data_IF_443236834633
#
_entry.id   IF_443236834633
#
_cell.length_a   1.000
_cell.length_b   1.000
_cell.length_c   1.000
_cell.angle_alpha   90.00
_cell.angle_beta   90.00
_cell.angle_gamma   90.00
#
_symmetry.space_group_name_H-M   'P 1'
#
loop_
_entity.id
_entity.type
_entity.pdbx_description
1 polymer ?
#
# COMPACT_ATOMS: atom_id res chain seq x y z
N UNK A 1 -25.41 11.19 6.97
CA UNK A 1 -24.16 11.50 7.87
C UNK A 1 -23.04 10.33 7.64
N UNK A 2 -21.96 11.16 6.55
CA UNK A 2 -20.80 10.30 6.09
C UNK A 2 -20.18 9.53 7.16
N UNK A 3 -20.60 8.41 6.62
CA UNK A 3 -19.68 7.43 7.76
C UNK A 3 -17.90 7.93 7.76
N UNK A 4 -17.57 7.48 8.74
CA UNK A 4 -16.12 7.89 8.89
C UNK A 4 -15.45 6.67 8.30
N UNK A 5 -14.50 6.88 7.17
CA UNK A 5 -14.39 5.17 6.44
C UNK A 5 -12.58 4.94 6.26
N UNK A 6 -11.84 3.81 6.70
CA UNK A 6 -10.62 3.90 6.86
C UNK A 6 -10.15 3.18 5.31
N UNK A 7 -9.22 3.60 4.52
CA UNK A 7 -9.13 2.29 3.16
C UNK A 7 -7.43 2.11 3.93
N UNK A 8 -7.38 0.45 2.97
CA UNK A 8 -5.86 -0.16 3.36
C UNK A 8 -5.83 -1.02 1.65
N UNK A 9 -4.78 -1.41 2.00
CA UNK A 9 -4.46 -2.27 0.51
C UNK A 9 -4.57 -4.04 1.10
N UNK A 10 -5.79 -4.19 -0.34
CA UNK A 10 -6.38 -5.59 -0.07
C UNK A 10 -5.51 -6.79 -0.40
N UNK A 11 -5.11 -7.28 0.56
CA UNK A 11 -4.43 -8.60 0.22
C UNK A 11 -5.41 -10.26 0.13
N UNK A 12 -6.72 -9.98 -0.01
CA UNK A 12 -7.50 -10.98 -0.23
C UNK A 12 -8.72 -11.16 0.44
N UNK A 13 -9.03 -9.77 1.18
CA UNK A 13 -10.19 -10.10 2.21
C UNK A 13 -11.39 -9.68 0.92
N UNK A 14 -12.48 -9.69 1.87
CA UNK A 14 -14.07 -9.75 1.22
C UNK A 14 -14.85 -8.74 2.00
N UNK A 15 -16.24 -8.87 1.19
CA UNK A 15 -16.67 -7.99 2.01
C UNK A 15 -17.55 -8.46 3.13
N UNK A 16 -17.82 -7.11 3.74
CA UNK A 16 -18.20 -8.13 5.25
C UNK A 16 -17.19 -8.40 6.50
N UNK A 17 -15.85 -9.05 6.29
CA UNK A 17 -15.04 -9.26 7.13
C UNK A 17 -14.55 -8.15 8.32
N UNK A 18 -14.58 -8.94 8.97
CA UNK A 18 -14.48 -7.89 10.14
C UNK A 18 -13.32 -7.51 10.72
N UNK A 19 -13.11 -6.60 11.68
CA UNK A 19 -11.65 -5.94 12.17
C UNK A 19 -11.25 -5.33 13.42
N UNK A 20 -10.45 -5.96 13.92
CA UNK A 20 -10.38 -5.46 15.12
C UNK A 20 -8.99 -4.60 15.25
N UNK A 21 -9.30 -3.07 15.36
CA UNK A 21 -8.68 -1.58 14.75
C UNK A 21 -7.80 -1.38 16.11
N UNK A 22 -8.10 -2.32 17.47
CA UNK A 22 -7.25 -2.10 18.26
C UNK A 22 -5.79 -2.79 18.18
N UNK A 23 -6.41 -4.04 17.68
CA UNK A 23 -5.03 -4.86 17.76
C UNK A 23 -4.50 -4.78 15.77
N UNK A 24 -5.29 -3.95 15.43
CA UNK A 24 -5.19 -4.31 13.86
C UNK A 24 -5.18 -5.64 12.96
N UNK A 25 -6.01 -6.00 13.04
CA UNK A 25 -6.11 -7.57 12.95
C UNK A 25 -7.40 -8.19 12.07
N UNK A 26 -7.55 -8.86 10.60
CA UNK A 26 -8.44 -9.11 10.60
C UNK A 26 -9.42 -10.08 10.71
N UNK A 27 -10.51 -10.42 10.92
CA UNK A 27 -11.21 -11.53 11.72
C UNK A 27 -11.82 -12.03 10.56
N UNK A 28 -11.90 -13.27 10.80
CA UNK A 28 -12.67 -14.31 9.34
C UNK A 28 -14.40 -13.98 9.33
N UNK A 29 -15.15 -13.80 10.35
CA UNK A 29 -15.97 -13.69 10.61
C UNK A 29 -16.91 -12.31 10.29
N UNK A 30 -18.16 -12.23 9.86
CA UNK A 30 -19.08 -11.15 9.38
C UNK A 30 -20.05 -10.62 10.27
N UNK A 31 -19.85 -9.34 10.84
CA UNK A 31 -21.72 -9.39 11.47
C UNK A 31 -22.82 -8.76 10.55
N UNK A 32 -22.24 -8.19 9.20
CA UNK A 32 -23.01 -8.44 8.32
C UNK A 32 -23.30 -9.34 7.81
N UNK A 33 -24.94 -9.15 7.51
CA UNK A 33 -25.79 -10.03 6.52
C UNK A 33 -25.03 -9.90 4.74
N UNK A 34 -24.68 -10.83 4.58
CA UNK A 34 -24.36 -10.64 3.40
C UNK A 34 -25.17 -11.96 2.45
N UNK A 35 -26.40 -12.11 2.66
CA UNK A 35 -26.90 -13.17 1.99
C UNK A 35 -28.22 -11.99 1.09
N UNK A 36 -28.05 -10.89 2.17
CA UNK A 36 -29.42 -10.35 1.55
C UNK A 36 -28.46 -8.95 0.50
N UNK A 37 -26.67 -9.00 0.34
CA UNK A 37 -26.32 -7.79 -0.48
C UNK A 37 -26.56 -8.34 -1.88
N UNK A 38 -27.55 -7.58 -2.52
CA UNK A 38 -28.09 -8.25 -3.94
C UNK A 38 -27.18 -6.72 -4.82
N UNK A 39 -27.10 -6.48 -5.95
CA UNK A 39 -26.34 -5.70 -6.99
C UNK A 39 -27.01 -4.28 -6.59
N UNK A 40 -28.16 -4.57 -6.20
CA UNK A 40 -29.16 -3.39 -6.34
C UNK A 40 -28.97 -2.19 -4.56
N UNK A 41 -28.49 -3.23 -3.53
CA UNK A 41 -27.52 -3.03 -2.23
C UNK A 41 -25.95 -2.42 -2.40
N UNK A 42 -25.30 -2.73 -3.46
CA UNK A 42 -24.21 -1.81 -3.55
C UNK A 42 -24.23 -0.47 -4.52
N UNK A 43 -23.71 0.71 -4.00
CA UNK A 43 -23.63 1.49 -4.69
C UNK A 43 -22.29 1.72 -5.46
N UNK A 44 -22.19 1.71 -6.38
CA UNK A 44 -20.66 2.07 -7.58
C UNK A 44 -20.63 3.59 -7.57
N UNK A 45 -19.64 4.06 -7.09
CA UNK A 45 -19.33 5.28 -7.11
C UNK A 45 -18.11 6.04 -8.13
N UNK A 46 -19.08 6.41 -8.97
CA UNK A 46 -17.82 6.47 -10.37
C UNK A 46 -16.97 7.82 -9.94
N UNK A 47 -15.51 7.39 -8.85
CA UNK A 47 -14.64 7.97 -8.89
C UNK A 47 -13.90 8.55 -10.24
N UNK A 48 -13.74 9.77 -10.75
CA UNK A 48 -12.98 10.04 -12.07
C UNK A 48 -11.70 8.61 -11.77
N UNK A 49 -10.92 8.39 -12.94
CA UNK A 49 -10.23 7.19 -13.09
C UNK A 49 -9.14 7.73 -13.01
N UNK A 50 -7.91 7.57 -11.57
CA UNK A 50 -6.51 8.26 -11.90
C UNK A 50 -5.65 7.55 -12.22
N UNK A 51 -5.18 7.77 -13.13
CA UNK A 51 -4.01 7.23 -13.98
C UNK A 51 -2.77 7.57 -13.54
N UNK A 52 -1.80 7.02 -13.09
CA UNK A 52 -0.84 7.49 -12.80
C UNK A 52 0.38 6.60 -13.55
N UNK A 53 1.77 6.90 -14.07
CA UNK A 53 2.90 6.39 -14.49
C UNK A 53 4.04 7.18 -14.76
N UNK A 54 4.48 6.38 -13.83
CA UNK A 54 6.13 6.73 -13.90
C UNK A 54 7.22 6.32 -14.49
N UNK A 55 8.20 6.41 -14.61
CA UNK A 55 9.28 5.87 -15.52
C UNK A 55 10.83 6.68 -15.38
N UNK A 56 11.41 6.20 -14.36
CA UNK A 56 12.18 7.16 -13.12
C UNK A 56 13.43 6.16 -13.24
N UNK A 57 15.07 7.05 -13.28
CA UNK A 57 15.96 6.87 -13.58
C UNK A 57 16.51 7.02 -11.76
N UNK A 58 16.98 5.52 -10.99
CA UNK A 58 17.52 5.30 -10.02
C UNK A 58 18.62 5.28 -9.61
N UNK A 59 19.16 6.54 -9.11
CA UNK A 59 20.68 6.64 -9.05
C UNK A 59 21.37 6.26 -7.61
N UNK A 60 20.10 5.85 -6.92
CA UNK A 60 20.58 5.13 -5.18
C UNK A 60 19.59 4.27 -4.77
N UNK A 61 20.08 4.21 -3.93
CA UNK A 61 18.83 2.65 -3.10
C UNK A 61 17.95 4.00 -2.06
N UNK A 62 18.19 5.35 -1.73
CA UNK A 62 17.66 6.33 -0.94
C UNK A 62 16.52 6.43 -1.92
N UNK A 63 16.74 7.19 -3.28
CA UNK A 63 15.64 7.50 -4.45
C UNK A 63 14.99 6.12 -4.67
N UNK A 64 15.57 4.68 -4.91
CA UNK A 64 14.54 3.67 -4.50
C UNK A 64 13.80 4.01 -3.58
N UNK A 65 14.33 3.78 -2.32
CA UNK A 65 13.08 3.77 -0.96
C UNK A 65 12.30 5.24 -0.96
N UNK A 66 12.33 5.94 -1.00
CA UNK A 66 11.78 7.34 -1.79
C UNK A 66 10.77 6.91 -2.58
N UNK A 67 11.03 6.48 -3.95
CA UNK A 67 10.44 5.88 -4.75
C UNK A 67 9.03 4.88 -4.79
N UNK A 68 9.34 3.85 -4.13
CA UNK A 68 8.51 2.53 -3.43
C UNK A 68 7.79 3.11 -2.21
N UNK A 69 8.23 4.16 -1.12
CA UNK A 69 7.58 4.66 -0.48
C UNK A 69 6.52 5.68 -1.16
N UNK A 70 6.75 6.60 -2.40
CA UNK A 70 5.76 6.83 -2.66
C UNK A 70 4.76 6.57 -3.40
N UNK A 71 4.90 5.25 -4.00
CA UNK A 71 4.08 4.58 -4.57
C UNK A 71 3.28 3.52 -3.16
N UNK A 72 4.14 3.55 -2.08
CA UNK A 72 3.32 3.33 -0.90
C UNK A 72 2.60 3.79 -0.21
N UNK A 73 2.32 5.44 -0.76
CA UNK A 73 1.74 6.55 -0.69
C UNK A 73 0.36 6.56 -1.54
N UNK A 74 -0.55 5.19 -0.59
CA UNK A 74 -1.98 5.57 -0.59
C UNK A 74 -2.31 6.57 0.33
N UNK A 75 -2.73 7.91 -0.04
CA UNK A 75 -2.81 9.12 0.74
C UNK A 75 -2.33 9.08 2.02
N UNK A 76 -1.49 9.10 2.68
CA UNK A 76 -1.26 9.96 3.72
C UNK A 76 -1.16 10.93 4.06
N UNK A 77 -2.39 11.84 4.50
CA UNK A 77 -2.47 13.13 4.50
C UNK A 77 -2.53 13.26 5.89
N UNK A 78 -0.62 13.14 7.05
CA UNK A 78 -0.49 13.66 7.97
C UNK A 78 -0.25 15.02 7.92
N UNK A 79 -1.85 15.66 8.04
CA UNK A 79 -1.69 17.10 7.74
C UNK A 79 -3.07 17.96 8.31
N UNK A 80 -3.69 17.99 9.22
CA UNK A 80 -4.38 19.38 9.87
C UNK A 80 -5.47 18.79 11.14
N UNK A 81 -4.89 19.60 11.97
CA UNK A 81 -5.95 19.50 13.28
C UNK A 81 -7.27 19.97 12.44
N UNK A 82 -8.14 18.41 12.31
CA UNK A 82 -9.24 19.49 11.30
C UNK A 82 -10.22 17.59 10.94
N UNK A 83 -11.05 16.92 11.84
CA UNK A 83 -11.77 15.64 11.34
C UNK A 83 -11.38 15.30 10.21
N UNK A 84 -10.62 13.76 10.12
CA UNK A 84 -10.20 12.63 9.37
C UNK A 84 -8.81 12.23 9.63
N UNK A 85 -8.88 11.37 10.52
CA UNK A 85 -7.28 10.31 10.68
C UNK A 85 -7.68 9.61 9.56
N UNK A 86 -6.79 9.59 8.60
CA UNK A 86 -6.14 8.80 7.85
C UNK A 86 -4.93 7.56 8.74
N UNK A 87 -5.99 6.91 9.12
CA UNK A 87 -5.02 5.89 10.22
C UNK A 87 -4.45 4.72 9.05
N UNK A 88 -3.02 4.91 9.59
CA UNK A 88 -1.97 3.72 8.77
C UNK A 88 -2.80 2.59 9.47
N UNK A 89 -3.12 1.56 8.17
CA UNK A 89 -3.04 0.26 8.62
C UNK A 89 -1.69 -0.51 8.01
N UNK A 90 -0.99 -1.10 8.77
CA UNK A 90 0.36 -1.80 9.27
C UNK A 90 -0.12 -3.09 7.70
N UNK A 91 -1.52 -3.36 7.13
CA UNK A 91 -1.06 -4.36 6.07
C UNK A 91 -0.79 -3.66 4.95
N UNK A 92 -0.73 -2.57 4.58
CA UNK A 92 0.00 -1.68 3.29
C UNK A 92 1.22 -1.50 3.37
N UNK A 93 2.17 -1.99 4.24
CA UNK A 93 3.28 -1.35 4.78
C UNK A 93 4.82 -2.28 3.53
N UNK A 94 4.47 -3.69 3.54
CA UNK A 94 5.28 -4.79 3.06
C UNK A 94 5.39 -5.56 1.87
N UNK A 95 4.23 -5.29 1.16
CA UNK A 95 4.63 -6.39 -0.33
C UNK A 95 5.57 -5.95 -0.94
N UNK A 96 5.63 -5.09 -1.77
CA UNK A 96 6.41 -4.34 -2.53
C UNK A 96 8.17 -4.04 -1.99
N UNK A 97 8.23 -3.55 -0.84
CA UNK A 97 9.49 -3.69 0.05
C UNK A 97 9.79 -4.55 0.56
N UNK A 98 9.42 -5.64 0.39
CA UNK A 98 10.00 -7.09 0.81
C UNK A 98 9.99 -7.89 -0.24
N UNK A 99 9.08 -7.75 -1.80
CA UNK A 99 9.68 -8.26 -2.96
C UNK A 99 10.84 -7.50 -3.56
N UNK A 100 11.25 -6.31 -3.22
CA UNK A 100 12.79 -5.23 -3.91
C UNK A 100 13.92 -5.52 -2.96
N UNK A 101 13.84 -5.83 -1.40
CA UNK A 101 14.65 -5.98 -0.66
C UNK A 101 15.92 -7.09 -1.24
N UNK A 102 15.92 -7.56 -1.92
CA UNK A 102 16.88 -8.67 -2.34
C UNK A 102 17.60 -8.35 -3.47
N UNK A 103 17.73 -6.54 -4.26
CA UNK A 103 18.38 -6.49 -5.37
C UNK A 103 19.26 -5.45 -4.25
N UNK A 104 20.37 -5.84 -5.44
CA UNK A 104 21.61 -5.35 -5.01
C UNK A 104 22.03 -4.21 -6.42
N UNK A 105 21.91 -2.89 -5.89
CA UNK A 105 22.86 -2.26 -6.98
C UNK A 105 23.98 -2.20 -7.34
N UNK A 106 24.68 -1.99 -8.62
CA UNK A 106 26.24 -2.54 -8.78
C UNK A 106 26.80 -1.26 -10.21
N UNK A 107 27.72 -1.01 -9.24
CA UNK A 107 28.21 0.79 -9.98
C UNK A 107 28.38 0.79 -11.03
N UNK A 108 28.37 -0.24 -12.42
CA UNK A 108 27.99 -0.44 -13.83
C UNK A 108 27.11 -0.94 -14.45
N UNK A 109 26.27 -0.43 -13.31
CA UNK A 109 24.74 -0.58 -14.18
C UNK A 109 23.83 0.50 -13.67
N UNK A 110 22.95 0.47 -14.84
CA UNK A 110 21.60 1.83 -15.25
C UNK A 110 20.52 1.54 -14.09
N UNK A 111 19.65 1.72 -13.35
CA UNK A 111 18.53 1.78 -12.87
C UNK A 111 17.68 2.10 -12.92
N UNK A 112 16.34 1.38 -13.31
CA UNK A 112 15.09 2.27 -13.38
C UNK A 112 13.97 1.82 -12.89
N UNK A 113 13.17 2.65 -12.65
CA UNK A 113 11.96 1.94 -11.86
C UNK A 113 10.79 2.70 -12.89
N UNK A 114 10.20 1.79 -13.35
CA UNK A 114 8.65 1.99 -13.74
C UNK A 114 7.29 1.73 -12.94
N UNK A 115 6.41 2.64 -12.32
CA UNK A 115 5.59 2.66 -11.61
C UNK A 115 4.13 2.90 -12.95
N UNK A 116 3.85 1.92 -12.56
CA UNK A 116 2.32 2.32 -13.13
C UNK A 116 1.03 1.72 -11.79
N UNK A 117 0.09 2.77 -11.97
CA UNK A 117 -1.15 2.62 -10.88
C UNK A 117 -2.10 3.30 -11.62
N UNK A 118 -3.02 2.47 -11.50
CA UNK A 118 -4.37 2.62 -11.79
C UNK A 118 -5.73 2.77 -10.99
N UNK A 119 -6.32 4.12 -10.21
CA UNK A 119 -7.24 3.71 -9.59
C UNK A 119 -8.92 4.10 -10.25
N UNK A 120 -9.45 2.98 -10.13
CA UNK A 120 -10.73 3.26 -10.39
C UNK A 120 -11.97 3.38 -9.54
N UNK A 121 -13.31 3.19 -9.73
CA UNK A 121 -14.71 3.29 -9.50
C UNK A 121 -14.44 2.47 -8.30
N UNK A 122 -15.19 3.07 -7.09
CA UNK A 122 -15.34 2.09 -5.46
C UNK A 122 -16.67 1.61 -5.89
N UNK A 123 -16.63 0.72 -5.02
CA UNK A 123 -17.97 -0.05 -5.13
C UNK A 123 -18.18 0.17 -3.24
N UNK A 124 -19.33 0.21 -2.57
CA UNK A 124 -19.67 -0.33 -1.35
C UNK A 124 -21.13 -0.57 -0.86
N UNK A 125 -21.49 -1.60 0.39
CA UNK A 125 -22.76 -1.85 0.81
C UNK A 125 -23.46 -0.55 1.12
N UNK A 126 -24.82 0.00 0.34
CA UNK A 126 -25.57 1.24 1.02
C UNK A 126 -26.06 1.13 2.45
N UNK A 127 -26.48 0.04 2.37
CA UNK A 127 -27.16 -0.07 3.55
C UNK A 127 -27.19 -1.99 4.27
N UNK A 128 -25.90 -1.86 5.06
CA UNK A 128 -25.62 -2.91 5.99
C UNK A 128 -26.14 -3.24 6.66
N UNK A 129 -26.80 -4.50 7.04
CA UNK A 129 -27.76 -5.24 8.37
C UNK A 129 -26.89 -5.73 8.91
N UNK A 130 -26.78 -6.11 9.84
CA UNK A 130 -26.48 -7.03 11.22
C UNK A 130 -27.24 -8.36 10.61
N UNK A 131 -26.45 -9.33 10.98
CA UNK A 131 -26.48 -10.55 10.81
C UNK A 131 -27.27 -11.12 12.20
N UNK A 132 -28.39 -11.91 12.07
CA UNK A 132 -29.33 -12.66 13.18
C UNK A 132 -27.70 -12.78 14.52
N UNK A 133 -27.24 -13.46 14.00
CA UNK A 133 -26.14 -14.01 15.09
C UNK A 133 -25.78 -12.79 15.62
N UNK A 134 -24.60 -12.04 15.13
CA UNK A 134 -24.62 -10.16 15.28
C UNK A 134 -25.80 -9.71 16.53
N UNK A 135 -26.89 -9.48 16.12
CA UNK A 135 -28.21 -8.76 16.10
C UNK A 135 -28.13 -9.61 17.94
N UNK A 136 -28.50 -11.07 18.33
CA UNK A 136 -28.74 -11.74 18.80
C UNK A 136 -27.42 -11.78 20.56
N UNK A 137 -26.03 -11.51 19.63
CA UNK A 137 -24.94 -10.98 20.58
C UNK A 137 -25.34 -9.62 21.34
N UNK A 138 -25.76 -8.85 20.09
CA UNK A 138 -26.00 -7.21 20.72
C UNK A 138 -27.55 -7.29 21.69
N UNK A 139 -28.09 -8.09 21.90
CA UNK A 139 -29.55 -7.88 22.07
C UNK A 139 -29.54 -8.94 23.56
N UNK A 140 -28.58 -9.68 23.54
CA UNK A 140 -28.51 -10.24 24.62
C UNK A 140 -27.66 -10.19 25.93
N UNK A 141 -26.83 -9.57 25.62
CA UNK A 141 -25.54 -9.12 26.76
C UNK A 141 -25.25 -7.40 26.31
N UNK A 142 -25.14 -7.12 27.66
CA UNK A 142 -24.38 -5.66 27.93
C UNK A 142 -22.73 -5.93 27.37
N UNK A 143 -22.60 -6.90 26.54
CA UNK A 143 -21.15 -7.95 26.35
C UNK A 143 -20.85 -7.22 25.19
N UNK A 144 -20.35 -6.27 24.59
CA UNK A 144 -19.82 -5.53 23.11
C UNK A 144 -18.31 -6.16 23.44
N UNK A 145 -18.04 -6.48 24.62
CA UNK A 145 -16.65 -7.16 24.21
C UNK A 145 -16.44 -8.70 23.63
N UNK A 146 -17.86 -9.42 23.44
CA UNK A 146 -18.44 -10.65 22.99
C UNK A 146 -18.59 -10.52 21.74
N UNK A 147 -19.06 -9.60 21.35
CA UNK A 147 -19.49 -9.20 19.81
C UNK A 147 -17.87 -8.76 19.23
N UNK A 148 -16.83 -7.61 19.95
CA UNK A 148 -15.59 -7.68 19.44
C UNK A 148 -15.09 -8.46 19.58
N UNK A 149 -14.94 -9.38 20.17
CA UNK A 149 -13.83 -10.86 20.26
C UNK A 149 -13.97 -11.09 19.02
N UNK A 150 -15.29 -11.39 18.57
CA UNK A 150 -15.79 -12.34 17.92
C UNK A 150 -15.85 -11.41 15.87
N UNK A 151 -16.16 -10.56 15.89
CA UNK A 151 -16.20 -9.48 14.33
C UNK A 151 -15.80 -8.04 14.47
N UNK A 152 -15.04 -7.92 15.90
CA UNK A 152 -14.21 -6.15 15.98
C UNK A 152 -15.20 -5.17 15.81
N UNK A 153 -14.16 -4.09 15.81
CA UNK A 153 -15.01 -2.98 15.74
C UNK A 153 -15.46 -1.78 14.35
N UNK A 154 -15.27 -2.79 13.25
CA UNK A 154 -14.80 -2.13 12.18
C UNK A 154 -15.38 -3.46 11.03
N UNK A 155 -15.52 -3.10 9.90
CA UNK A 155 -15.52 -3.98 8.87
C UNK A 155 -15.72 -3.57 7.54
N UNK A 156 -15.56 -4.21 6.49
CA UNK A 156 -15.07 -4.05 5.15
C UNK A 156 -16.48 -3.72 4.48
N UNK A 157 -16.79 -2.53 4.57
CA UNK A 157 -17.87 -1.54 3.62
C UNK A 157 -18.06 -1.95 2.21
N UNK A 158 -16.79 -2.17 1.73
CA UNK A 158 -16.68 -1.58 0.21
C UNK A 158 -15.15 -1.50 -0.49
N UNK A 159 -14.93 -1.65 -1.85
CA UNK A 159 -13.56 -1.79 -2.23
C UNK A 159 -13.44 -0.63 -2.96
N UNK A 160 -12.30 0.01 -3.38
CA UNK A 160 -11.56 0.70 -4.40
C UNK A 160 -10.99 -0.43 -5.27
N UNK A 161 -11.38 0.06 -6.53
CA UNK A 161 -10.78 -0.93 -7.60
C UNK A 161 -9.69 0.06 -8.38
N UNK A 162 -8.78 -0.99 -8.90
CA UNK A 162 -7.51 -0.68 -9.11
C UNK A 162 -6.53 -1.41 -9.73
N UNK A 163 -5.16 -1.40 -9.94
CA UNK A 163 -4.19 -2.22 -10.44
C UNK A 163 -3.05 -1.86 -10.17
N UNK A 164 -1.85 -1.80 -10.18
CA UNK A 164 -0.51 -1.41 -10.23
C UNK A 164 0.39 -2.61 -10.85
N UNK A 165 1.23 -2.14 -11.61
CA UNK A 165 2.21 -2.29 -12.06
C UNK A 165 4.04 -1.82 -11.56
N UNK A 166 4.54 -2.22 -10.93
CA UNK A 166 5.92 -2.20 -10.42
C UNK A 166 7.17 -2.94 -10.95
N UNK A 167 8.36 -2.31 -12.05
CA UNK A 167 9.05 -3.17 -12.75
C UNK A 167 10.40 -2.29 -12.23
N UNK A 168 11.13 -2.70 -11.96
CA UNK A 168 12.70 -2.94 -11.48
C UNK A 168 13.31 -3.13 -12.51
N UNK A 169 13.96 -2.26 -13.06
CA UNK A 169 14.93 -2.56 -14.40
C UNK A 169 16.58 -2.58 -14.23
N UNK A 170 17.34 -3.25 -14.14
CA UNK A 170 18.48 -2.86 -14.33
C UNK A 170 19.33 -3.21 -15.63
N UNK A 171 19.80 -2.48 -16.44
CA UNK A 171 20.37 -2.40 -17.65
C UNK A 171 22.07 -2.76 -17.19
N UNK A 172 22.79 -3.84 -17.68
CA UNK A 172 23.96 -3.96 -17.75
C UNK A 172 25.25 -3.47 -17.97
N UNK A 173 26.31 -3.46 -17.47
CA UNK A 173 27.38 -2.93 -18.49
C UNK A 173 27.16 -1.57 -18.81
N UNK A 174 26.91 -0.22 -18.10
CA UNK A 174 26.45 0.70 -18.19
C UNK A 174 27.71 1.82 -17.69
N UNK A 175 28.31 2.45 -17.77
CA UNK A 175 29.67 3.31 -17.74
C UNK A 175 29.34 4.13 -16.94
N UNK A 176 29.64 4.67 -15.68
CA UNK A 176 28.94 5.70 -14.98
C UNK A 176 28.46 7.12 -15.86
N UNK A 177 29.62 7.38 -16.66
CA UNK A 177 28.97 8.69 -17.42
C UNK A 177 28.61 8.57 -19.10
N UNK A 178 27.66 7.59 -19.15
CA UNK A 178 26.57 7.01 -20.08
C UNK A 178 25.48 6.52 -19.54
N UNK A 179 25.51 6.30 -18.25
CA UNK A 179 24.42 6.60 -17.74
C UNK A 179 22.96 7.12 -17.56
N UNK A 180 23.38 8.66 -17.89
CA UNK A 180 22.09 9.41 -18.16
C UNK A 180 21.87 9.58 -19.60
N UNK A 181 22.60 9.80 -20.24
CA UNK A 181 22.37 9.41 -21.92
C UNK A 181 21.80 8.28 -22.06
N UNK A 182 21.90 7.08 -21.48
CA UNK A 182 21.46 5.79 -22.25
C UNK A 182 20.14 5.79 -21.52
N UNK A 183 20.02 6.57 -19.92
CA UNK A 183 18.45 6.39 -20.04
C UNK A 183 17.54 7.03 -20.57
N UNK A 184 17.96 8.17 -21.00
CA UNK A 184 17.41 9.34 -21.81
C UNK A 184 16.83 8.45 -22.86
N UNK A 185 18.13 7.87 -23.35
CA UNK A 185 17.34 7.04 -24.95
C UNK A 185 16.44 5.76 -24.86
N UNK A 186 16.35 4.78 -23.65
CA UNK A 186 15.82 4.19 -23.17
C UNK A 186 14.00 4.61 -22.78
N UNK A 187 14.35 5.94 -22.04
CA UNK A 187 12.97 6.64 -21.72
C UNK A 187 12.33 7.61 -22.89
N UNK A 188 12.98 7.83 -24.06
CA UNK A 188 12.68 8.33 -25.23
C UNK A 188 11.57 7.19 -25.82
N UNK A 189 12.26 5.69 -26.20
CA UNK A 189 11.70 4.96 -26.48
C UNK A 189 10.36 4.03 -26.04
N UNK A 190 10.34 4.04 -24.29
CA UNK A 190 9.76 3.64 -23.91
C UNK A 190 8.32 4.88 -24.06
N UNK A 191 8.43 6.23 -23.80
CA UNK A 191 7.84 7.17 -23.69
C UNK A 191 6.77 6.91 -24.87
N UNK A 192 7.71 7.17 -26.11
CA UNK A 192 7.14 6.74 -27.86
C UNK A 192 5.70 5.08 -27.54
N UNK A 193 6.54 3.99 -26.68
CA UNK A 193 5.36 3.05 -26.98
C UNK A 193 4.26 3.11 -25.93
N UNK A 194 4.24 4.12 -25.12
CA UNK A 194 3.07 4.51 -24.00
C UNK A 194 2.65 5.05 -24.46
N UNK A 195 2.87 6.51 -25.42
CA UNK A 195 2.28 7.35 -26.23
C UNK A 195 1.68 7.40 -27.36
N UNK A 196 1.55 5.61 -27.79
CA UNK A 196 0.83 5.28 -28.92
C UNK A 196 -0.43 4.50 -28.21
N UNK A 197 -0.38 4.49 -27.11
CA UNK A 197 -1.46 3.63 -26.59
C UNK A 197 -2.47 4.95 -25.55
N UNK A 198 -2.15 6.46 -25.73
CA UNK A 198 -2.59 7.57 -25.08
C UNK A 198 -2.18 7.41 -23.50
N UNK A 199 -0.87 6.77 -22.95
CA UNK A 199 -0.23 7.19 -21.55
C UNK A 199 0.01 8.45 -21.66
N UNK A 200 -0.38 9.21 -20.91
CA UNK A 200 0.40 10.38 -20.76
C UNK A 200 1.85 10.35 -20.16
N UNK A 201 2.60 10.47 -21.08
CA UNK A 201 4.51 10.09 -20.49
C UNK A 201 4.62 11.59 -20.42
N UNK A 202 5.82 12.07 -20.04
CA UNK A 202 6.59 13.60 -19.66
C UNK A 202 7.03 13.47 -21.00
N UNK A 203 6.97 14.80 -21.65
CA UNK A 203 7.44 15.29 -22.79
C UNK A 203 8.74 15.39 -23.11
N UNK A 204 9.03 14.59 -24.05
CA UNK A 204 10.59 14.44 -24.23
C UNK A 204 11.30 15.38 -25.43
N UNK A 205 11.69 16.56 -25.08
CA UNK A 205 12.12 17.36 -26.37
C UNK A 205 13.14 16.41 -26.64
N UNK A 206 12.64 16.13 -27.54
CA UNK A 206 14.39 15.00 -28.70
C UNK A 206 13.79 15.20 -29.99
N UNK A 207 14.21 15.05 -31.19
CA UNK A 207 13.94 14.54 -32.70
C UNK A 207 14.40 13.42 -33.03
N UNK A 208 13.58 12.33 -32.57
CA UNK A 208 14.27 11.55 -32.61
C UNK A 208 13.44 10.21 -33.69
N UNK A 209 14.14 10.11 -34.89
CA UNK A 209 13.91 8.92 -35.99
C UNK A 209 13.82 7.37 -35.85
N UNK A 210 12.88 6.51 -35.44
CA UNK A 210 12.81 5.27 -35.80
C UNK A 210 13.07 4.18 -35.65
N UNK A 211 12.29 3.42 -34.49
CA UNK A 211 13.03 1.90 -34.60
C UNK A 211 12.93 1.92 -32.75
N UNK A 212 12.04 2.22 -31.84
CA UNK A 212 11.60 2.20 -30.62
C UNK A 212 12.28 0.74 -30.23
N UNK A 213 11.38 -0.44 -31.03
CA UNK A 213 11.50 -1.75 -30.34
C UNK A 213 12.87 -2.09 -30.57
N UNK A 214 13.44 -1.66 -31.22
CA UNK A 214 15.02 -1.97 -31.73
C UNK A 214 15.83 -1.09 -30.87
N UNK A 215 15.51 -0.31 -30.50
CA UNK A 215 16.71 0.31 -29.19
C UNK A 215 16.50 -0.08 -27.92
N UNK A 216 15.31 -0.66 -27.62
CA UNK A 216 15.01 -1.49 -26.06
C UNK A 216 15.77 -3.21 -26.35
N UNK A 217 15.75 -3.19 -27.09
CA UNK A 217 16.84 -5.27 -27.85
C UNK A 217 17.89 -4.52 -27.82
N UNK A 218 19.06 -3.53 -27.83
CA UNK A 218 20.58 -3.21 -27.95
C UNK A 218 20.80 -3.33 -26.72
N UNK A 219 19.79 -2.97 -25.56
CA UNK A 219 20.31 -3.02 -24.54
C UNK A 219 20.53 -4.62 -23.39
N UNK A 220 21.12 -5.20 -23.25
CA UNK A 220 21.60 -5.98 -21.99
C UNK A 220 20.55 -5.99 -20.74
N UNK A 221 19.65 -6.63 -20.06
CA UNK A 221 18.75 -6.15 -19.30
C UNK A 221 18.15 -7.19 -18.14
N UNK A 222 17.89 -6.92 -17.04
CA UNK A 222 17.34 -7.74 -16.44
C UNK A 222 15.96 -7.21 -15.50
N UNK A 223 15.26 -7.75 -15.17
CA UNK A 223 13.77 -6.71 -14.89
C UNK A 223 13.28 -7.78 -14.09
N UNK A 224 12.76 -7.34 -12.91
CA UNK A 224 11.76 -7.40 -11.71
C UNK A 224 10.63 -7.33 -11.47
N UNK A 225 9.58 -7.91 -11.94
CA UNK A 225 8.64 -7.09 -12.15
C UNK A 225 6.97 -7.74 -10.85
N UNK A 226 6.65 -6.33 -10.20
CA UNK A 226 5.15 -6.92 -9.23
C UNK A 226 4.13 -6.11 -9.74
N UNK A 227 3.31 -7.31 -9.68
CA UNK A 227 2.13 -7.04 -10.34
C UNK A 227 0.38 -7.19 -9.40
N UNK A 228 -0.47 -6.53 -9.32
CA UNK A 228 -1.41 -6.72 -8.97
C UNK A 228 -2.63 -6.45 -9.59
N UNK A 229 -3.23 -6.71 -9.59
CA UNK A 229 -3.41 -8.44 -9.18
C UNK A 229 -2.03 -9.49 -9.96
N UNK A 230 -2.02 -10.31 -9.48
CA UNK A 230 -1.05 -11.70 -9.90
C UNK A 230 -1.52 -11.97 -10.94
N UNK A 231 -0.85 -11.99 -12.16
CA UNK A 231 -0.98 -13.02 -13.43
C UNK A 231 -1.13 -14.33 -12.65
N UNK A 232 -2.25 -15.28 -12.72
CA UNK A 232 -2.25 -16.40 -12.13
C UNK A 232 -0.71 -17.74 -12.45
N UNK A 233 0.18 -16.86 -13.74
CA UNK A 233 1.60 -17.71 -14.21
C UNK A 233 2.78 -17.15 -14.20
N UNK A 234 3.21 -16.38 -13.35
CA UNK A 234 4.09 -15.26 -13.16
C UNK A 234 4.70 -15.01 -11.60
N UNK A 235 5.06 -15.99 -11.17
CA UNK A 235 6.00 -16.19 -10.64
C UNK A 235 7.45 -15.43 -10.77
N UNK A 236 7.90 -14.14 -10.60
CA UNK A 236 9.22 -13.87 -10.53
C UNK A 236 10.00 -14.05 -12.15
N UNK A 237 9.65 -13.87 -13.21
CA UNK A 237 10.10 -13.92 -14.18
C UNK A 237 11.05 -13.08 -14.42
N UNK A 238 12.20 -13.22 -15.09
CA UNK A 238 13.36 -12.01 -15.40
C UNK A 238 12.96 -11.61 -16.33
N UNK A 239 12.61 -10.88 -17.21
CA UNK A 239 12.30 -10.24 -18.44
C UNK A 239 13.22 -8.90 -19.01
N UNK A 240 13.54 -9.28 -20.58
CA UNK A 240 14.16 -8.10 -21.16
C UNK A 240 13.17 -7.26 -21.08
N UNK A 241 14.18 -5.48 -21.45
CA UNK A 241 13.67 -4.53 -21.63
C UNK A 241 12.48 -4.32 -22.25
N UNK A 242 12.76 -5.16 -23.91
CA UNK A 242 11.91 -5.19 -24.87
C UNK A 242 10.60 -5.72 -24.50
N UNK A 243 10.80 -7.14 -23.91
CA UNK A 243 9.69 -7.76 -23.17
C UNK A 243 8.86 -7.85 -22.35
N UNK A 244 9.61 -6.68 -21.27
CA UNK A 244 8.73 -6.05 -19.95
C UNK A 244 7.49 -4.67 -20.79
N UNK A 245 7.93 -4.16 -22.09
CA UNK A 245 7.51 -3.36 -22.23
C UNK A 245 6.30 -3.78 -22.77
N UNK A 246 6.42 -4.93 -23.56
CA UNK A 246 5.26 -5.31 -24.08
C UNK A 246 4.53 -5.82 -23.19
N UNK A 247 4.60 -6.78 -21.82
CA UNK A 247 4.71 -7.04 -21.19
C UNK A 247 3.19 -6.02 -20.23
N UNK A 248 3.69 -4.93 -20.14
CA UNK A 248 3.14 -4.22 -19.47
C UNK A 248 2.00 -3.41 -20.29
N UNK A 249 2.48 -3.33 -21.60
CA UNK A 249 1.04 -3.00 -22.74
C UNK A 249 0.19 -4.43 -22.78
N UNK A 250 0.39 -5.14 -22.68
CA UNK A 250 -0.94 -6.64 -22.18
C UNK A 250 -1.58 -6.41 -21.24
N UNK A 251 -0.41 -6.42 -20.04
CA UNK A 251 -1.21 -5.74 -19.02
C UNK A 251 -2.40 -4.91 -18.65
N UNK A 252 -1.54 -3.40 -19.13
CA UNK A 252 -2.93 -2.47 -19.50
C UNK A 252 -4.11 -2.98 -20.68
N UNK A 253 -3.51 -3.42 -21.60
CA UNK A 253 -4.92 -4.18 -22.73
C UNK A 253 -5.73 -5.35 -21.86
N UNK A 254 -5.45 -5.85 -20.96
CA UNK A 254 -6.33 -6.91 -20.30
C UNK A 254 -7.26 -5.62 -19.28
N UNK A 255 -6.52 -4.82 -18.39
CA UNK A 255 -7.20 -3.92 -17.82
C UNK A 255 -8.38 -3.34 -18.54
N UNK A 256 -7.77 -2.79 -19.54
CA UNK A 256 -8.89 -1.62 -20.38
C UNK A 256 -10.54 -2.83 -21.60
N UNK A 257 -9.80 -3.87 -21.63
CA UNK A 257 -10.51 -4.42 -22.51
C UNK A 257 -11.86 -5.47 -21.23
N UNK A 258 -11.42 -5.89 -20.28
CA UNK A 258 -11.92 -6.19 -19.24
C UNK A 258 -13.68 -5.67 -19.01
N UNK A 259 -14.80 -5.98 -19.37
CA UNK A 259 -15.54 -5.53 -19.07
C UNK A 259 -16.45 -6.27 -17.95
N UNK A 260 -15.56 -7.01 -17.02
CA UNK A 260 -15.73 -7.07 -15.90
C UNK A 260 -14.07 -7.22 -15.03
N UNK A 261 -14.41 -6.84 -13.50
CA UNK A 261 -13.52 -6.83 -12.53
C UNK A 261 -12.57 -5.57 -12.42
N UNK A 262 -13.11 -4.32 -12.74
CA UNK A 262 -12.31 -3.73 -11.58
C UNK A 262 -11.62 -4.51 -10.41
N UNK A 263 -10.37 -4.68 -10.00
CA UNK A 263 -9.51 -5.66 -9.12
C UNK A 263 -9.78 -4.57 -7.78
N UNK A 264 -10.11 -5.68 -6.92
CA UNK A 264 -10.12 -5.13 -5.51
C UNK A 264 -8.75 -5.01 -4.97
N UNK A 265 -8.63 -3.74 -4.81
CA UNK A 265 -7.00 -2.83 -4.73
C UNK A 265 -6.62 -2.32 -3.15
N UNK A 266 -8.07 -1.54 -3.20
CA UNK A 266 -7.93 -1.25 -1.44
C UNK A 266 -9.58 -1.38 -0.78
N UNK A 267 -9.34 -2.50 0.38
CA UNK A 267 -10.63 -2.22 1.36
C UNK A 267 -10.55 -1.08 1.77
N UNK A 268 -12.05 -0.70 2.20
CA UNK A 268 -12.58 0.63 2.90
C UNK A 268 -13.65 -0.25 3.79
N UNK A 269 -13.08 0.36 5.20
CA UNK A 269 -13.44 -0.16 6.42
C UNK A 269 -14.58 0.92 6.90
N UNK A 270 -15.57 0.28 7.58
CA UNK A 270 -16.36 1.30 8.37
C UNK A 270 -16.51 0.83 9.81
N UNK A 271 -16.86 1.90 10.72
CA UNK A 271 -17.23 1.26 12.28
C UNK A 271 -18.52 0.62 12.28
N UNK A 272 -18.56 -0.60 12.84
CA UNK A 272 -19.88 -0.97 12.85
C UNK A 272 -21.05 -0.05 14.14
N UNK A 273 -20.30 1.01 14.76
CA UNK A 273 -20.82 2.30 15.83
C UNK A 273 -22.18 2.95 14.39
N UNK A 274 -21.60 2.77 13.54
CA UNK A 274 -22.38 3.79 12.53
C UNK A 274 -23.47 3.31 12.13
N UNK A 275 -24.12 2.17 12.23
CA UNK A 275 -25.25 1.12 11.58
C UNK A 275 -26.13 1.69 12.27
N UNK A 276 -27.15 2.13 12.07
CA UNK A 276 -28.76 2.41 12.62
C UNK A 276 -28.93 1.49 13.85
N UNK A 277 -28.68 -0.38 13.44
CA UNK A 277 -29.11 -1.10 14.39
C UNK A 277 -28.31 -1.32 15.50
N UNK A 278 -27.21 -0.92 15.38
CA UNK A 278 -26.45 -0.68 16.80
C UNK A 278 -26.17 0.49 17.68
N UNK A 279 -27.03 0.28 18.96
CA UNK A 279 -27.96 1.05 19.89
C UNK A 279 -26.88 2.02 20.84
N UNK A 280 -25.50 1.27 20.93
CA UNK A 280 -24.60 1.25 21.84
C UNK A 280 -23.19 1.35 20.83
N UNK A 281 -22.16 1.98 21.61
CA UNK A 281 -21.09 1.90 21.25
C UNK A 281 -19.89 0.60 21.42
N UNK A 282 -19.65 0.05 20.22
CA UNK A 282 -19.16 -1.14 20.52
C UNK A 282 -17.83 -0.46 21.01
N UNK A 283 -16.73 0.76 20.48
CA UNK A 283 -16.07 1.20 21.41
C UNK A 283 -16.26 2.27 22.25
N UNK A 284 -16.19 1.58 23.55
CA UNK A 284 -16.20 2.69 24.56
C UNK A 284 -15.67 4.10 23.98
N UNK A 285 -15.60 5.28 25.05
CA UNK A 285 -15.09 6.49 25.11
C UNK A 285 -13.75 6.31 25.02
N UNK A 286 -13.07 5.68 26.22
CA UNK A 286 -11.89 5.13 26.80
C UNK A 286 -10.91 4.46 25.57
N UNK A 287 -11.81 3.73 25.12
CA UNK A 287 -11.22 2.86 23.76
C UNK A 287 -10.89 3.54 22.63
N UNK A 288 -12.37 4.21 22.44
CA UNK A 288 -11.88 5.59 21.13
C UNK A 288 -10.49 5.77 21.36
N UNK A 289 -10.15 6.87 22.16
CA UNK A 289 -8.65 7.33 22.59
C UNK A 289 -7.64 6.55 23.13
N UNK A 290 -7.50 5.56 23.16
CA UNK A 290 -6.85 4.15 23.44
C UNK A 290 -6.25 3.83 21.68
N UNK A 291 -7.42 3.60 21.12
CA UNK A 291 -7.39 3.59 19.71
C UNK A 291 -6.24 4.71 18.46
N UNK A 292 -6.87 5.48 18.89
CA UNK A 292 -6.19 6.89 18.57
C UNK A 292 -4.90 7.31 18.75
N UNK A 293 -4.78 6.91 20.09
CA UNK A 293 -2.91 6.65 20.50
C UNK A 293 -2.31 5.98 20.04
N UNK A 294 -2.92 4.68 20.03
CA UNK A 294 -2.31 3.39 19.02
C UNK A 294 -1.73 3.93 17.82
N UNK A 295 -2.71 4.38 16.72
CA UNK A 295 -2.34 4.65 15.47
C UNK A 295 -1.64 5.82 15.19
N UNK A 296 -1.59 6.75 16.52
CA UNK A 296 -0.35 7.24 15.88
C UNK A 296 1.34 6.96 16.09
N UNK A 297 0.95 6.02 17.09
CA UNK A 297 2.13 4.99 17.68
C UNK A 297 2.47 4.34 16.06
N UNK A 298 1.58 3.67 15.52
CA UNK A 298 1.59 2.66 14.69
C UNK A 298 2.27 3.55 13.38
N UNK A 299 1.95 5.40 13.35
CA UNK A 299 2.53 5.76 11.87
C UNK A 299 4.07 5.95 12.17
N UNK A 300 4.50 6.61 13.96
CA UNK A 300 5.70 6.79 13.92
C UNK A 300 6.62 4.88 13.68
N UNK A 301 6.15 3.86 13.89
CA UNK A 301 6.83 2.63 13.99
C UNK A 301 6.89 2.48 12.24
N UNK A 302 5.89 3.01 11.52
CA UNK A 302 6.50 2.42 10.13
C UNK A 302 7.08 3.72 9.29
N UNK A 303 7.13 4.98 9.93
CA UNK A 303 8.06 5.78 9.76
C UNK A 303 9.82 5.53 10.19
N UNK A 304 9.83 4.89 11.39
CA UNK A 304 11.30 4.38 11.67
C UNK A 304 11.46 3.17 10.66
N UNK A 305 10.79 2.43 10.30
CA UNK A 305 10.36 1.25 9.92
C UNK A 305 11.37 1.02 8.49
N UNK A 306 10.55 2.39 7.81
CA UNK A 306 11.27 2.99 6.85
C UNK A 306 12.71 3.47 6.99
N UNK A 307 12.97 4.03 7.83
CA UNK A 307 14.24 4.92 8.09
C UNK A 307 14.98 3.30 8.02
N UNK A 308 14.78 2.56 9.32
CA UNK A 308 15.63 1.27 9.00
C UNK A 308 16.06 0.64 7.82
N UNK A 309 15.07 0.29 6.96
CA UNK A 309 15.42 0.40 5.42
C UNK A 309 16.14 1.07 4.89
N UNK A 310 16.19 2.30 5.01
CA UNK A 310 17.28 3.63 4.26
C UNK A 310 18.84 3.31 4.91
N UNK A 311 19.14 3.26 6.48
CA UNK A 311 19.96 2.56 7.08
C UNK A 311 20.70 1.39 6.46
N UNK A 312 20.32 0.11 6.86
CA UNK A 312 20.39 -1.02 6.26
C UNK A 312 20.93 -0.96 5.05
N UNK A 313 20.47 0.07 3.87
CA UNK A 313 21.03 0.13 2.40
C UNK A 313 21.64 0.76 2.65
N UNK A 314 22.64 1.63 3.06
CA UNK A 314 23.97 2.63 3.13
C UNK A 314 24.78 1.54 3.68
N UNK A 315 24.61 0.80 4.66
CA UNK A 315 25.64 -0.11 4.73
C UNK A 315 26.28 -0.95 4.28
N UNK A 316 24.83 -1.63 3.39
CA UNK A 316 25.69 -2.29 2.16
C UNK A 316 26.26 -2.13 0.90
N UNK A 317 26.35 -0.68 0.72
CA UNK A 317 26.85 0.55 -0.20
C UNK A 317 28.29 0.96 0.29
N UNK A 318 28.50 1.89 1.33
CA UNK A 318 29.38 2.38 1.94
C UNK A 318 30.87 1.11 2.74
N UNK A 319 30.31 0.10 3.15
CA UNK A 319 31.05 -1.02 4.33
C UNK A 319 30.83 -0.49 5.28
N UNK A 320 31.84 -0.97 6.31
CA UNK A 320 31.10 -0.81 7.64
C UNK A 320 31.61 0.66 7.85
N UNK A 321 30.42 0.82 8.61
CA UNK A 321 30.39 2.54 9.33
C UNK A 321 29.74 1.85 10.71
N UNK A 322 30.75 2.43 11.53
CA UNK A 322 30.78 2.27 12.95
C UNK A 322 29.24 3.01 13.32
N UNK A 323 29.39 4.69 12.74
CA UNK A 323 28.05 5.12 13.03
C UNK A 323 26.61 4.78 12.91
N UNK A 324 26.64 4.75 11.78
CA UNK A 324 25.19 4.17 11.01
C UNK A 324 24.92 2.82 11.30
N UNK A 325 25.98 1.54 11.77
CA UNK A 325 25.58 0.44 12.38
C UNK A 325 24.71 0.50 14.07
N UNK A 326 25.79 1.89 14.61
CA UNK A 326 24.94 2.41 15.96
C UNK A 326 23.59 2.75 15.86
N UNK A 327 23.67 3.64 14.63
CA UNK A 327 21.78 4.41 14.32
C UNK A 327 21.01 2.80 13.85
N UNK A 328 21.52 2.14 13.24
CA UNK A 328 20.96 0.93 12.83
C UNK A 328 20.15 0.28 14.17
N UNK A 329 21.17 -0.02 14.97
CA UNK A 329 20.69 -0.63 15.89
C UNK A 329 19.79 -0.32 17.25
N UNK A 330 20.29 1.16 16.94
CA UNK A 330 19.31 2.31 18.53
C UNK A 330 18.07 2.18 17.46
N UNK A 331 17.86 2.26 16.07
CA UNK A 331 16.40 2.30 15.60
C UNK A 331 15.72 1.30 15.64
N UNK A 332 16.76 -0.16 15.62
CA UNK A 332 15.61 -1.51 15.98
C UNK A 332 15.18 -2.18 17.00
N UNK A 333 16.12 -1.21 18.29
CA UNK A 333 15.48 -1.26 19.31
C UNK A 333 14.33 -0.30 19.83
N UNK A 334 14.45 0.53 19.15
CA UNK A 334 13.16 1.78 19.17
C UNK A 334 11.57 0.92 18.72
N UNK A 335 12.18 0.35 17.35
CA UNK A 335 11.04 -0.27 17.02
C UNK A 335 10.59 -1.31 17.49
N UNK A 336 11.43 -2.42 18.23
CA UNK A 336 11.47 -3.52 19.18
C UNK A 336 10.15 -2.52 20.37
N UNK A 337 11.09 -1.60 21.29
CA UNK A 337 10.24 -1.63 22.33
C UNK A 337 8.91 -0.56 22.01
N UNK A 338 9.05 -0.11 20.68
CA UNK A 338 7.57 0.71 20.76
C UNK A 338 6.56 -0.56 20.06
N UNK A 339 6.84 -1.86 19.28
CA UNK A 339 6.13 -3.06 19.64
C UNK A 339 5.01 -3.13 20.66
N UNK A 340 6.55 -3.44 21.46
CA UNK A 340 6.25 -4.16 23.06
C UNK A 340 5.39 -3.10 23.72
N UNK A 341 5.29 -1.86 23.70
CA UNK A 341 4.88 -0.66 24.54
C UNK A 341 3.14 -0.90 23.86
N UNK A 342 3.09 -0.88 22.51
CA UNK A 342 1.78 -1.08 21.83
C UNK A 342 0.92 -2.07 22.48
N UNK A 343 1.80 -3.56 22.42
CA UNK A 343 1.05 -5.19 23.09
C UNK A 343 0.53 -4.52 23.99
N UNK A 344 1.83 -4.06 25.00
CA UNK A 344 1.45 -3.89 26.30
C UNK A 344 -0.04 -3.18 26.63
N UNK A 345 -0.62 -2.29 26.04
CA UNK A 345 -1.83 -1.16 26.34
C UNK A 345 -2.48 -2.13 25.68
N UNK A 346 -3.54 -2.72 25.15
CA UNK A 346 -4.07 -3.92 24.36
C UNK A 346 -4.29 -4.61 25.68
N UNK A 347 -3.55 -4.69 26.19
CA UNK A 347 -3.72 -5.94 27.69
C UNK A 347 -3.75 -5.05 28.84
N UNK A 348 -3.69 -3.71 29.47
CA UNK A 348 -3.39 -3.00 30.32
C UNK A 348 -3.38 -1.34 29.93
N UNK A 349 -4.70 -1.19 29.28
CA UNK A 349 -4.95 0.25 28.57
C UNK A 349 -4.29 1.67 29.16
N UNK A 350 -4.28 1.33 30.46
CA UNK A 350 -3.46 2.15 32.09
C UNK A 350 -2.21 2.72 31.82
N UNK A 351 -1.46 1.39 31.20
CA UNK A 351 -0.33 1.51 30.78
C UNK A 351 0.33 2.53 29.72
N UNK A 352 -0.86 3.21 29.12
CA UNK A 352 -0.75 4.09 28.17
C UNK A 352 -0.91 5.86 28.71
N UNK A 353 0.20 5.67 30.04
CA UNK A 353 0.59 6.89 30.84
C UNK A 353 0.76 8.17 29.34
N UNK A 354 0.76 9.52 29.34
CA UNK A 354 0.81 10.63 28.39
C UNK A 354 2.42 11.04 28.94
N UNK A 355 3.44 10.28 30.09
CA UNK A 355 4.72 10.72 29.93
C UNK A 355 5.01 9.59 28.83
N UNK A 356 5.00 7.93 29.21
CA UNK A 356 5.34 6.78 28.22
C UNK A 356 5.14 7.54 26.89
N UNK A 357 3.22 8.04 26.97
CA UNK A 357 3.52 8.31 25.02
C UNK A 357 4.49 9.41 24.60
N UNK A 358 3.96 10.08 25.34
CA UNK A 358 5.17 11.13 24.71
C UNK A 358 6.92 11.02 24.64
N UNK A 359 7.17 9.91 25.26
CA UNK A 359 8.81 9.60 24.97
C UNK A 359 8.80 8.87 23.31
N UNK A 360 7.31 8.20 23.32
CA UNK A 360 7.25 7.78 21.68
C UNK A 360 7.11 8.52 20.21
N UNK A 361 6.89 9.58 21.10
CA UNK A 361 6.46 10.99 20.27
C UNK A 361 7.44 11.79 20.01
N UNK A 362 8.52 11.94 20.63
CA UNK A 362 9.85 12.64 20.42
C UNK A 362 10.73 12.18 20.37
N UNK A 363 10.99 10.72 19.99
CA UNK A 363 12.17 10.05 19.37
C UNK A 363 12.09 9.78 18.08
#
# INVERSE_FOLDING_TARGET
MKMQERECSNQGETLGMGFDSLKNILLPNSAIDLSNVNEDSIQSEQVPVEESCSFAHIENEAMLSKSLSLSANIDFKIGGEGSGLDIPCILSASAKGGYFRSVEMKENNLYILLNYQLKNTAYRITHPKLSAEAENILSNSSDFLEFRKKFGDEFIIGFRTGVEYTAWIEVLDIKNNEKEKTYLKINSAVSELLALLGIPTQPIDGNLQNDSEQTLKNYSSRTLCFKRPPNINESGVILTLDRLIFDFIDFRKQISSSSKKHYKYTAVFADYDQLVEVRHDILTPELKRLKSKLNRLRGIKIQKQIQLLGIQNQLRFQGQDLELNEQLRKLYNYVYELDDFMNECLFLPDSMTDERYKLYLNS
#
